data_IF_822883819007
#
_entry.id   IF_822883819007
#
_cell.length_a   1.000
_cell.length_b   1.000
_cell.length_c   1.000
_cell.angle_alpha   90.00
_cell.angle_beta   90.00
_cell.angle_gamma   90.00
#
_symmetry.space_group_name_H-M   'P 1'
#
loop_
_entity.id
_entity.type
_entity.pdbx_description
1 polymer ?
#
# COMPACT_ATOMS: atom_id res chain seq x y z
N UNK A 1 -12.37 11.02 25.31
CA UNK A 1 -11.89 10.49 24.33
C UNK A 1 -11.57 9.02 24.18
N UNK A 2 -11.60 8.95 23.37
CA UNK A 2 -11.38 7.30 23.13
C UNK A 2 -10.41 6.24 24.48
N UNK A 3 -10.41 5.61 25.33
CA UNK A 3 -9.95 4.93 26.43
C UNK A 3 -10.29 3.60 26.39
N UNK A 4 -8.49 2.95 25.27
CA UNK A 4 -8.93 1.10 25.48
C UNK A 4 -7.72 0.36 27.27
N UNK A 5 -9.20 -0.30 27.39
CA UNK A 5 -8.70 -1.14 28.10
C UNK A 5 -7.42 -2.15 28.14
N UNK A 6 -6.88 -1.99 26.75
CA UNK A 6 -5.42 -2.60 26.49
C UNK A 6 -4.05 -1.63 26.01
N UNK A 7 -3.20 -1.75 26.36
CA UNK A 7 -2.12 -0.71 25.98
C UNK A 7 -2.10 -0.74 24.22
N UNK A 8 -2.55 0.15 24.12
CA UNK A 8 -2.02 0.44 22.17
C UNK A 8 -0.67 -0.02 21.76
N UNK A 9 0.06 -0.46 20.57
CA UNK A 9 1.23 -0.21 20.41
C UNK A 9 1.33 -0.04 19.20
N UNK A 10 2.83 0.77 18.98
CA UNK A 10 3.02 1.46 18.01
C UNK A 10 4.24 0.83 17.06
N UNK A 11 4.10 0.61 15.81
CA UNK A 11 4.95 -0.15 15.11
C UNK A 11 5.52 0.83 14.53
N UNK A 12 7.02 0.71 14.18
CA UNK A 12 7.79 1.38 12.81
C UNK A 12 7.89 0.64 11.27
N UNK A 13 7.49 1.34 10.80
CA UNK A 13 7.19 1.07 9.63
C UNK A 13 7.63 1.39 8.61
N UNK A 14 8.98 1.23 7.91
CA UNK A 14 9.51 2.25 7.25
C UNK A 14 10.21 4.01 7.81
N UNK A 15 9.99 4.53 7.14
CA UNK A 15 9.87 5.80 8.07
C UNK A 15 8.49 6.18 9.17
N UNK A 16 7.63 5.53 8.76
CA UNK A 16 5.85 5.91 9.62
C UNK A 16 6.05 5.01 10.39
N UNK A 17 4.47 5.30 11.47
CA UNK A 17 4.52 5.36 13.11
C UNK A 17 3.24 4.30 12.51
N UNK A 18 2.74 3.29 12.43
CA UNK A 18 1.67 2.89 12.85
C UNK A 18 0.85 2.46 13.86
N UNK A 19 -0.29 2.77 14.31
CA UNK A 19 -1.21 2.01 15.66
C UNK A 19 -0.55 3.10 16.63
N UNK A 20 -0.88 3.05 18.31
CA UNK A 20 -1.39 3.75 19.22
C UNK A 20 -2.60 4.62 19.72
N UNK A 21 -2.39 4.87 20.86
CA UNK A 21 -3.39 5.75 20.59
C UNK A 21 -3.66 6.88 19.78
N UNK A 22 -5.65 7.02 20.25
CA UNK A 22 -5.78 7.55 19.14
C UNK A 22 -5.05 9.30 18.74
N UNK A 23 -4.92 9.49 17.96
CA UNK A 23 -4.24 10.90 17.50
C UNK A 23 -2.58 11.23 18.16
N UNK A 24 -2.51 9.64 18.53
CA UNK A 24 -0.43 9.71 18.70
C UNK A 24 0.36 9.47 16.83
N UNK A 25 -0.67 8.57 16.07
CA UNK A 25 -0.03 9.00 14.99
C UNK A 25 -0.94 8.74 13.78
N UNK A 26 -1.07 9.48 12.57
CA UNK A 26 -1.88 9.64 11.62
C UNK A 26 -2.81 8.65 11.03
N UNK A 27 -3.35 8.08 10.53
CA UNK A 27 -4.28 7.28 9.71
C UNK A 27 -3.78 6.76 8.50
N UNK A 28 -3.14 5.26 8.46
CA UNK A 28 -2.83 4.84 7.66
C UNK A 28 -3.61 4.43 6.39
N UNK A 29 -3.80 5.13 5.23
CA UNK A 29 -4.71 4.25 4.05
C UNK A 29 -3.66 3.70 2.98
N UNK A 30 -3.95 2.37 3.01
CA UNK A 30 -3.61 1.29 2.50
C UNK A 30 -3.89 1.22 0.76
N UNK A 31 -3.47 1.04 -0.25
CA UNK A 31 -4.42 1.16 -1.05
C UNK A 31 -4.20 -0.54 -2.01
N UNK A 32 -4.98 -1.12 -2.50
CA UNK A 32 -4.84 -2.25 -3.11
C UNK A 32 -3.86 -2.62 -4.36
N UNK A 33 -3.30 -3.27 -5.01
CA UNK A 33 -2.70 -2.71 -6.04
C UNK A 33 -2.13 -4.66 -6.41
N UNK A 34 -2.37 -4.55 -7.74
CA UNK A 34 -1.76 -5.94 -8.69
C UNK A 34 -2.80 -7.03 -8.48
N UNK A 35 -4.33 -6.70 -8.28
CA UNK A 35 -5.32 -7.60 -7.77
C UNK A 35 -5.95 -8.43 -9.03
N UNK A 36 -6.13 -9.32 -9.28
CA UNK A 36 -6.78 -9.92 -10.06
C UNK A 36 -7.84 -9.34 -10.88
N UNK A 37 -7.45 -9.28 -11.81
CA UNK A 37 -8.98 -8.20 -12.90
C UNK A 37 -8.54 -7.29 -13.23
N UNK A 38 -7.80 -6.49 -12.40
CA UNK A 38 -7.33 -5.19 -12.59
C UNK A 38 -7.52 -4.79 -13.42
N UNK A 39 -8.11 -3.66 -13.83
CA UNK A 39 -7.79 -3.03 -15.82
C UNK A 39 -6.65 -2.35 -15.78
N UNK A 40 -6.30 -2.16 -16.91
CA UNK A 40 -5.17 -1.59 -17.20
C UNK A 40 -3.55 -1.37 -16.67
N UNK A 41 -3.15 -2.47 -15.93
CA UNK A 41 -2.02 -2.74 -15.00
C UNK A 41 -0.98 -3.62 -15.71
N UNK A 42 -2.35 -4.73 -15.90
CA UNK A 42 -1.33 -6.06 -16.77
C UNK A 42 -0.96 -6.20 -18.08
N UNK A 43 -0.12 -6.65 -18.40
CA UNK A 43 -0.04 -7.00 -20.05
C UNK A 43 -0.21 -8.59 -19.93
N UNK A 44 0.40 -9.16 -19.06
CA UNK A 44 0.37 -11.11 -18.39
C UNK A 44 0.17 -10.80 -16.91
N UNK A 45 -1.07 -10.87 -16.46
CA UNK A 45 -1.41 -11.04 -14.94
C UNK A 45 -0.26 -12.68 -14.08
N UNK A 46 -0.34 -13.62 -14.87
CA UNK A 46 0.21 -15.17 -14.42
C UNK A 46 1.49 -14.99 -14.43
N UNK A 47 2.38 -13.85 -15.31
CA UNK A 47 4.02 -13.61 -15.37
C UNK A 47 4.38 -12.52 -14.65
N UNK A 48 3.08 -11.77 -13.93
CA UNK A 48 3.91 -10.63 -13.68
C UNK A 48 3.90 -9.49 -14.50
N UNK A 49 3.89 -9.43 -15.82
CA UNK A 49 4.30 -8.20 -17.03
C UNK A 49 2.90 -7.04 -16.76
N UNK A 50 3.94 -5.85 -15.75
CA UNK A 50 2.98 -5.12 -15.54
C UNK A 50 3.14 -3.64 -16.78
N UNK A 51 1.91 -3.01 -16.92
CA UNK A 51 2.47 -1.27 -17.15
C UNK A 51 2.93 -0.57 -16.19
N UNK A 52 4.18 -0.54 -15.89
CA UNK A 52 4.90 -0.06 -15.22
C UNK A 52 4.63 1.56 -15.04
N UNK A 53 4.47 1.97 -16.34
CA UNK A 53 3.82 4.11 -16.48
C UNK A 53 2.94 4.16 -15.64
N UNK A 54 1.90 3.00 -15.77
CA UNK A 54 0.38 3.17 -15.13
C UNK A 54 0.57 3.19 -13.68
N UNK A 55 1.29 1.57 -13.51
CA UNK A 55 1.97 1.48 -11.84
C UNK A 55 1.94 2.62 -11.37
N UNK A 56 3.29 3.39 -11.74
CA UNK A 56 3.96 4.51 -11.25
C UNK A 56 2.96 5.34 -10.91
N UNK A 57 2.28 5.70 -11.97
CA UNK A 57 1.09 7.02 -11.77
C UNK A 57 0.07 6.38 -10.85
N UNK A 58 -0.54 5.74 -10.80
CA UNK A 58 -1.59 5.34 -9.59
C UNK A 58 -0.65 5.60 -8.19
N UNK A 59 0.39 4.74 -7.53
CA UNK A 59 1.16 4.96 -6.90
C UNK A 59 1.43 6.36 -6.09
N UNK A 60 2.13 7.26 -7.10
CA UNK A 60 2.36 8.48 -7.22
C UNK A 60 1.04 9.02 -6.58
N UNK A 61 0.16 8.91 -6.91
CA UNK A 61 -1.27 9.69 -7.36
C UNK A 61 -1.24 9.39 -5.56
N UNK A 62 -1.33 8.25 -4.72
CA UNK A 62 -1.62 7.48 -3.37
C UNK A 62 -0.54 8.80 -2.84
N UNK A 63 0.39 8.66 -2.82
CA UNK A 63 1.38 9.20 -2.24
C UNK A 63 1.06 10.79 -2.37
N UNK A 64 0.66 11.46 -3.72
CA UNK A 64 -0.15 12.73 -3.44
C UNK A 64 -0.76 13.01 -2.37
N UNK A 65 -1.85 12.03 -2.78
CA UNK A 65 -3.36 11.84 -1.67
C UNK A 65 -2.31 12.07 -0.15
N UNK A 66 -2.09 11.14 0.41
CA UNK A 66 -2.14 11.05 1.45
C UNK A 66 -0.84 12.03 1.80
N UNK A 67 0.09 12.93 1.37
CA UNK A 67 0.55 14.23 1.80
C UNK A 67 -0.28 15.25 1.82
N UNK A 68 -1.04 15.48 0.79
CA UNK A 68 -2.00 16.51 1.56
C UNK A 68 -3.05 16.14 2.46
N UNK A 69 -3.47 14.99 2.54
CA UNK A 69 -4.30 14.67 3.59
C UNK A 69 -3.90 14.51 4.94
N UNK A 70 -2.00 14.48 4.98
CA UNK A 70 -1.56 13.99 6.01
C UNK A 70 -1.82 12.11 6.50
N UNK A 71 -2.44 11.83 5.83
CA UNK A 71 -2.54 10.25 5.91
C UNK A 71 -1.08 9.06 6.01
N UNK A 72 -0.85 8.28 6.31
CA UNK A 72 0.39 7.46 6.01
C UNK A 72 0.00 6.73 4.83
N UNK A 73 1.02 6.44 3.83
CA UNK A 73 0.35 6.08 2.77
C UNK A 73 1.15 4.18 2.73
N UNK A 74 0.15 3.19 2.26
CA UNK A 74 0.77 2.09 1.97
C UNK A 74 0.20 1.15 0.84
N UNK A 75 0.68 -0.01 0.70
CA UNK A 75 0.59 -0.54 -0.85
C UNK A 75 -0.08 -2.27 0.15
N UNK A 76 -1.08 -2.28 -0.34
CA UNK A 76 -1.89 -3.98 0.04
C UNK A 76 -1.39 -4.47 -1.40
N UNK A 77 0.09 -5.51 -1.68
CA UNK A 77 0.35 -5.61 -2.93
C UNK A 77 -0.06 -7.30 -3.43
N UNK A 78 -0.44 -7.33 -3.82
CA UNK A 78 -1.77 -8.66 -4.20
C UNK A 78 -0.67 -9.45 -5.41
N UNK A 79 -0.42 -10.74 -4.46
CA UNK A 79 0.09 -11.89 -5.45
C UNK A 79 -0.24 -12.52 -5.91
N UNK A 80 -1.58 -13.22 -6.70
CA UNK A 80 -1.99 -14.06 -7.40
C UNK A 80 -1.49 -15.04 -7.95
N UNK A 81 -0.36 -14.88 -8.35
CA UNK A 81 0.09 -16.30 -9.16
C UNK A 81 1.95 -15.57 -8.55
N UNK A 82 1.91 -17.59 -8.38
CA UNK A 82 3.50 -17.83 -8.19
C UNK A 82 4.50 -17.32 -8.38
N UNK A 83 4.78 -17.74 -10.30
CA UNK A 83 5.60 -16.88 -11.29
C UNK A 83 5.23 -15.06 -11.01
N UNK A 84 4.57 -14.08 -11.21
CA UNK A 84 4.03 -12.86 -10.98
C UNK A 84 4.73 -12.57 -9.98
N UNK A 85 5.10 -13.45 -8.31
CA UNK A 85 5.72 -12.61 -7.09
C UNK A 85 6.81 -11.98 -7.43
N UNK A 86 8.01 -12.32 -8.01
CA UNK A 86 9.56 -12.05 -7.93
C UNK A 86 9.24 -10.83 -9.23
N UNK A 87 8.87 -10.38 -10.21
CA UNK A 87 8.77 -9.29 -10.85
C UNK A 87 8.11 -8.22 -10.56
N UNK A 88 7.15 -8.13 -9.60
CA UNK A 88 6.04 -7.90 -9.03
C UNK A 88 6.45 -7.02 -8.02
N UNK A 89 7.45 -7.68 -7.30
CA UNK A 89 8.19 -7.44 -5.78
C UNK A 89 9.25 -6.43 -6.14
N UNK A 90 10.17 -6.97 -7.27
CA UNK A 90 11.16 -6.42 -8.05
C UNK A 90 10.76 -4.81 -8.42
N UNK A 91 9.54 -4.75 -8.65
CA UNK A 91 9.12 -3.20 -9.22
C UNK A 91 8.51 -2.45 -7.77
N UNK A 92 8.13 -2.95 -6.95
CA UNK A 92 7.48 -2.36 -5.64
C UNK A 92 8.57 -1.48 -4.67
#
# INVERSE_FOLDING_TARGET
MFDFNTKQKTYKVGEYSIGGDPRKAPTAAIGSIFYLGQKNIFRDESKGKIDKEYAEKIIKKQEELASKTGLVPGLEVILSYKDSIKPILDFV
#
